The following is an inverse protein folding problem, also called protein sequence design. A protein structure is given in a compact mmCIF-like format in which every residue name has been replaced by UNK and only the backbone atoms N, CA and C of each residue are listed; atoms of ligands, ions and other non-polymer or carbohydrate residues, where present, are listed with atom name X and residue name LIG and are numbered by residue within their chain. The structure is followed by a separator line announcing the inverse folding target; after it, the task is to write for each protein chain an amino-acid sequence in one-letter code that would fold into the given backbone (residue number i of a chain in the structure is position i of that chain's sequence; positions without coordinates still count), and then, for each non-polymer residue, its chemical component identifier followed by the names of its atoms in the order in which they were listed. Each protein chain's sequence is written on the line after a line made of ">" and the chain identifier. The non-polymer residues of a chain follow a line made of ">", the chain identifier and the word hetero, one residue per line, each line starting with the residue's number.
data_IF_374856157001
#
_entry.id   IF_374856157001
#
_cell.length_a   1.000
_cell.length_b   1.000
_cell.length_c   1.000
_cell.angle_alpha   90.00
_cell.angle_beta   90.00
_cell.angle_gamma   90.00
#
_symmetry.space_group_name_H-M   'P 1'
#
loop_
_entity.id
_entity.type
_entity.pdbx_description
1 polymer ?
#
# COMPACT_ATOMS: atom_id res chain seq x y z
N UNK A 1 -0.21 0.72 31.53
CA UNK A 1 0.64 0.19 30.69
C UNK A 1 -0.36 0.19 29.27
N UNK A 2 0.95 0.06 28.18
CA UNK A 2 0.24 0.17 26.61
C UNK A 2 -0.06 -1.38 26.47
N UNK A 3 -0.99 -2.02 25.70
CA UNK A 3 -1.17 -3.52 25.73
C UNK A 3 -0.64 -4.38 24.88
N UNK A 4 0.18 -3.71 24.08
CA UNK A 4 1.18 -3.86 23.13
C UNK A 4 2.61 -3.36 23.56
N UNK A 5 3.59 -4.26 23.11
CA UNK A 5 5.18 -4.36 23.15
C UNK A 5 5.82 -3.45 21.52
N UNK A 6 6.61 -3.27 22.03
CA UNK A 6 7.38 -2.90 20.48
C UNK A 6 9.00 -3.23 21.08
N UNK A 7 9.52 -4.41 19.91
CA UNK A 7 10.65 -4.58 19.87
C UNK A 7 12.06 -4.13 19.01
N UNK A 8 12.66 -3.18 19.16
CA UNK A 8 13.59 -3.02 17.77
C UNK A 8 15.27 -3.85 18.14
N UNK A 9 15.70 -4.43 16.58
CA UNK A 9 16.78 -4.31 16.31
C UNK A 9 17.37 -4.59 14.97
N UNK A 10 18.63 -4.76 14.87
CA UNK A 10 19.18 -4.91 13.44
C UNK A 10 18.41 -5.94 12.84
N UNK A 11 18.15 -5.90 11.49
CA UNK A 11 17.79 -6.85 10.19
C UNK A 11 19.05 -7.14 9.97
N UNK A 12 19.90 -8.46 11.02
CA UNK A 12 20.82 -8.96 10.50
C UNK A 12 20.81 -10.68 11.27
N UNK A 13 21.60 -11.30 10.29
CA UNK A 13 21.53 -13.08 10.58
C UNK A 13 21.55 -13.17 12.02
N UNK A 14 22.56 -12.23 12.97
CA UNK A 14 23.05 -12.29 14.18
C UNK A 14 22.04 -12.12 15.32
N UNK A 15 21.43 -11.37 14.81
CA UNK A 15 20.32 -10.28 15.89
C UNK A 15 18.90 -10.90 15.67
N UNK A 16 18.47 -11.48 14.51
CA UNK A 16 17.79 -12.40 14.35
C UNK A 16 17.22 -13.66 15.40
N UNK A 17 19.07 -14.40 14.90
CA UNK A 17 19.21 -15.33 15.69
C UNK A 17 19.03 -15.76 17.08
N UNK A 18 19.19 -14.01 17.90
CA UNK A 18 19.54 -13.81 19.03
C UNK A 18 17.94 -13.35 19.62
N UNK A 19 17.41 -12.94 18.87
CA UNK A 19 15.96 -12.63 19.23
C UNK A 19 14.91 -13.75 18.80
N UNK A 20 14.47 -14.24 18.24
CA UNK A 20 13.91 -15.63 18.18
C UNK A 20 13.82 -15.59 19.16
N UNK A 21 14.45 -16.42 19.79
CA UNK A 21 14.00 -17.53 20.98
C UNK A 21 13.83 -17.06 22.56
N UNK A 22 14.20 -15.21 22.34
CA UNK A 22 13.15 -14.74 23.40
C UNK A 22 11.84 -14.72 23.92
N UNK A 23 11.08 -14.92 22.60
CA UNK A 23 9.56 -15.07 23.33
C UNK A 23 9.01 -16.29 21.94
N UNK A 24 8.51 -16.87 22.47
CA UNK A 24 7.64 -18.31 21.63
C UNK A 24 6.50 -17.32 20.80
N UNK A 25 5.93 -16.21 20.77
CA UNK A 25 5.62 -15.22 20.45
C UNK A 25 5.69 -14.92 18.57
N UNK A 26 7.11 -14.99 18.98
CA UNK A 26 7.78 -14.23 17.25
C UNK A 26 8.12 -15.48 16.48
N UNK A 27 7.28 -17.23 16.49
CA UNK A 27 7.34 -18.01 15.74
C UNK A 27 6.04 -18.36 15.47
N UNK A 28 4.91 -18.30 16.28
CA UNK A 28 3.90 -18.60 16.20
C UNK A 28 2.84 -18.11 16.99
N UNK A 29 2.74 -16.03 16.53
CA UNK A 29 2.01 -15.52 16.99
C UNK A 29 1.47 -14.50 16.14
N UNK A 30 0.07 -14.06 15.95
CA UNK A 30 0.05 -12.55 15.10
C UNK A 30 0.69 -11.77 15.56
N UNK A 31 1.44 -11.11 14.75
CA UNK A 31 2.41 -9.86 14.97
C UNK A 31 2.30 -8.37 13.69
N UNK A 32 2.61 -7.43 13.81
CA UNK A 32 2.97 -6.50 12.94
C UNK A 32 5.06 -6.49 13.32
N UNK A 33 5.48 -5.76 12.25
CA UNK A 33 6.63 -5.06 12.17
C UNK A 33 6.54 -4.23 11.23
N UNK A 34 7.52 -3.11 11.63
CA UNK A 34 8.07 -2.51 10.69
C UNK A 34 9.62 -2.30 10.15
N UNK A 35 10.10 -2.41 8.70
CA UNK A 35 11.26 -2.62 8.14
C UNK A 35 11.60 -1.03 7.83
N UNK A 36 12.58 -0.51 8.09
CA UNK A 36 13.26 0.79 7.98
C UNK A 36 14.72 0.71 8.15
N UNK A 37 15.23 1.52 7.00
CA UNK A 37 16.78 2.18 7.30
C UNK A 37 16.81 3.35 7.94
N UNK A 38 16.99 3.01 9.58
CA UNK A 38 17.07 4.42 10.42
C UNK A 38 18.13 5.22 10.63
N UNK A 39 18.49 5.42 9.64
CA UNK A 39 19.61 6.03 9.40
C UNK A 39 18.98 7.99 8.81
N UNK A 40 17.69 7.76 8.13
CA UNK A 40 17.10 9.05 7.49
C UNK A 40 16.81 9.64 8.61
N UNK A 41 15.99 9.20 9.88
CA UNK A 41 15.72 10.60 10.98
C UNK A 41 16.37 11.21 12.08
N UNK A 42 17.42 10.21 12.22
CA UNK A 42 18.30 11.44 13.23
C UNK A 42 19.45 12.64 12.89
N UNK A 43 18.43 13.67 12.37
CA UNK A 43 19.25 15.10 13.06
C UNK A 43 19.42 16.05 12.14
N UNK A 44 19.03 16.02 10.78
CA UNK A 44 18.82 17.38 9.70
C UNK A 44 17.81 17.48 9.10
N UNK A 45 17.54 18.73 8.93
CA UNK A 45 16.19 18.98 8.50
C UNK A 45 16.77 18.85 6.66
N UNK A 46 15.91 18.09 6.38
CA UNK A 46 16.55 17.57 4.92
C UNK A 46 15.97 18.54 4.01
N UNK A 47 17.16 19.83 3.70
CA UNK A 47 16.94 20.71 2.27
C UNK A 47 16.82 19.92 1.07
N UNK A 48 15.53 19.55 0.74
CA UNK A 48 14.98 19.14 -0.83
C UNK A 48 15.85 18.11 -1.46
N UNK A 49 16.61 17.73 -1.38
CA UNK A 49 17.61 16.65 -2.73
C UNK A 49 18.06 15.93 -1.93
N UNK A 50 17.82 14.54 -0.92
CA UNK A 50 18.01 13.94 -0.46
C UNK A 50 17.07 12.09 -0.49
N UNK A 51 18.11 11.10 -0.72
CA UNK A 51 17.34 10.25 -1.09
C UNK A 51 16.18 9.62 -0.24
N UNK A 52 14.66 9.47 -0.78
CA UNK A 52 13.41 9.07 0.04
C UNK A 52 14.44 7.18 0.73
N UNK A 53 13.91 7.09 1.81
CA UNK A 53 13.99 6.38 2.63
C UNK A 53 12.68 5.52 2.40
N UNK A 54 13.59 3.96 2.48
CA UNK A 54 12.47 3.40 2.60
C UNK A 54 11.74 2.52 3.56
N UNK A 55 10.34 2.40 3.45
CA UNK A 55 9.70 1.60 4.76
C UNK A 55 9.38 0.55 4.33
N UNK A 56 9.21 -0.39 5.07
CA UNK A 56 8.11 -1.79 4.56
C UNK A 56 7.74 -2.14 6.00
N UNK A 57 5.89 -2.41 6.08
CA UNK A 57 5.49 -2.90 6.77
C UNK A 57 4.64 -3.88 6.72
N UNK A 58 4.90 -4.81 7.44
CA UNK A 58 3.85 -6.39 7.35
C UNK A 58 3.34 -7.21 8.60
N UNK A 59 2.57 -7.59 8.26
CA UNK A 59 2.07 -8.85 9.71
C UNK A 59 2.73 -10.02 9.08
N UNK A 60 2.79 -11.27 10.24
CA UNK A 60 3.24 -12.75 10.23
C UNK A 60 2.84 -13.65 11.72
N UNK A 61 2.44 -14.68 11.24
CA UNK A 61 2.79 -15.67 12.14
C UNK A 61 3.61 -16.09 12.37
N UNK A 62 4.61 -16.03 11.84
CA UNK A 62 6.02 -16.23 11.94
C UNK A 62 6.80 -15.28 11.56
N UNK A 63 6.94 -14.65 12.47
CA UNK A 63 8.17 -13.63 12.45
C UNK A 63 9.27 -13.76 12.12
N UNK A 64 9.95 -14.76 13.08
CA UNK A 64 11.50 -15.09 12.71
C UNK A 64 11.90 -15.66 11.53
N UNK A 65 10.77 -16.38 11.06
CA UNK A 65 10.99 -16.99 9.36
C UNK A 65 10.86 -15.64 8.22
N UNK A 66 9.88 -14.84 8.53
CA UNK A 66 9.37 -13.91 7.70
C UNK A 66 10.56 -12.74 7.47
N UNK A 67 11.59 -12.14 9.01
CA UNK A 67 13.25 -11.76 9.25
C UNK A 67 13.89 -12.00 8.26
N UNK A 68 14.26 -13.27 8.09
CA UNK A 68 15.17 -14.18 7.03
C UNK A 68 15.04 -13.91 5.91
N UNK A 69 13.23 -14.76 5.73
CA UNK A 69 13.02 -14.24 3.97
C UNK A 69 13.54 -12.26 3.67
N UNK A 70 12.95 -11.57 4.11
CA UNK A 70 13.29 -10.48 3.63
C UNK A 70 14.74 -10.16 3.46
N UNK A 71 15.83 -10.60 4.46
CA UNK A 71 16.73 -10.80 4.18
C UNK A 71 17.62 -10.68 3.71
N UNK A 72 17.18 -12.56 2.96
CA UNK A 72 17.38 -12.73 1.54
C UNK A 72 16.79 -12.13 0.50
N UNK A 73 16.07 -10.78 0.43
CA UNK A 73 15.33 -10.17 -0.65
C UNK A 73 16.35 -8.96 -1.17
N UNK A 74 16.64 -9.14 -1.91
CA UNK A 74 17.23 -8.47 -3.15
C UNK A 74 16.82 -6.87 -3.20
N UNK A 75 15.62 -6.75 -2.81
CA UNK A 75 14.74 -5.72 -2.87
C UNK A 75 14.72 -4.67 -1.45
N UNK A 76 14.91 -5.87 -0.36
CA UNK A 76 15.20 -5.12 1.09
C UNK A 76 16.09 -5.36 1.91
N UNK A 77 17.14 -5.79 0.90
CA UNK A 77 18.40 -5.88 1.98
C UNK A 77 19.20 -4.80 2.29
N UNK A 78 18.78 -3.58 1.97
CA UNK A 78 18.80 -2.02 2.18
C UNK A 78 18.40 -1.51 3.84
N UNK A 79 17.09 -2.42 3.82
CA UNK A 79 16.66 -2.05 5.67
C UNK A 79 17.22 -2.36 6.30
N UNK A 80 17.72 -1.98 7.78
CA UNK A 80 18.22 -2.10 8.59
C UNK A 80 17.79 -2.21 9.91
N UNK A 81 16.62 -1.77 9.99
CA UNK A 81 16.39 -1.95 11.49
C UNK A 81 14.54 -2.23 11.24
N UNK A 82 14.70 -3.09 12.15
CA UNK A 82 12.96 -4.10 12.47
C UNK A 82 12.52 -3.27 13.76
N UNK A 83 10.93 -3.41 13.80
CA UNK A 83 10.20 -3.05 15.04
C UNK A 83 9.02 -3.97 14.71
N UNK A 84 9.33 -5.28 15.70
CA UNK A 84 8.26 -5.77 16.13
C UNK A 84 7.18 -5.60 16.76
N UNK A 85 5.92 -5.34 16.57
CA UNK A 85 4.38 -4.96 17.50
C UNK A 85 3.43 -6.22 17.72
N UNK A 86 4.18 -6.23 19.01
CA UNK A 86 2.80 -7.58 19.86
C UNK A 86 2.19 -7.07 20.65
N UNK A 87 0.99 -7.60 20.58
CA UNK A 87 -0.19 -7.87 21.69
C UNK A 87 -0.73 -9.08 22.37
N UNK A 88 -1.30 -9.23 23.30
CA UNK A 88 -1.51 -10.45 23.70
C UNK A 88 -2.97 -10.59 23.05
N UNK A 89 -3.90 -9.86 22.67
CA UNK A 89 -5.41 -9.82 21.70
C UNK A 89 -4.98 -9.73 20.54
N UNK A 90 -3.87 -9.53 19.59
CA UNK A 90 -3.54 -9.87 18.12
C UNK A 90 -3.95 -11.25 18.01
N UNK A 91 -5.16 -10.93 17.00
CA UNK A 91 -5.33 -12.33 15.53
C UNK A 91 -5.28 -11.71 14.55
N UNK A 92 -5.05 -12.23 13.58
CA UNK A 92 -4.95 -12.15 11.78
C UNK A 92 -5.51 -10.69 11.37
N UNK A 93 -6.85 -10.83 11.77
CA UNK A 93 -7.84 -9.66 11.43
C UNK A 93 -6.84 -7.91 12.14
N UNK A 94 -6.97 -8.03 13.12
CA UNK A 94 -6.10 -6.95 13.99
C UNK A 94 -4.86 -6.83 13.29
N UNK A 95 -4.07 -7.52 12.83
CA UNK A 95 -2.90 -7.37 13.12
C UNK A 95 -3.20 -6.83 11.18
N UNK A 96 -4.24 -7.41 10.42
CA UNK A 96 -4.12 -6.85 8.72
C UNK A 96 -4.21 -5.51 9.11
N UNK A 97 -5.88 -5.14 10.01
CA UNK A 97 -5.94 -3.70 9.63
C UNK A 97 -5.38 -2.71 10.23
N UNK A 98 -4.00 -3.54 11.53
CA UNK A 98 -2.73 -2.77 11.44
C UNK A 98 -2.19 -2.14 10.84
N UNK A 99 -1.18 -3.30 10.07
CA UNK A 99 -0.55 -2.98 8.72
C UNK A 99 -0.97 -2.06 7.92
N UNK A 100 -2.65 -2.19 7.53
CA UNK A 100 -3.13 -1.37 6.60
C UNK A 100 -3.41 0.00 6.90
N UNK A 101 -3.70 0.31 8.87
CA UNK A 101 -3.22 1.38 8.85
C UNK A 101 -1.86 2.00 8.89
N UNK A 102 -0.49 1.72 9.39
CA UNK A 102 0.89 1.91 9.24
C UNK A 102 0.96 2.07 7.92
N UNK A 103 1.09 1.52 7.03
CA UNK A 103 1.41 1.54 5.54
C UNK A 103 0.19 3.06 4.85
N UNK A 104 -0.95 3.19 5.48
CA UNK A 104 -1.67 4.72 5.34
C UNK A 104 -1.34 5.93 5.55
N UNK A 105 -0.90 5.69 6.76
CA UNK A 105 0.00 6.50 7.70
C UNK A 105 1.45 7.34 7.25
N UNK A 106 2.33 5.99 6.89
CA UNK A 106 3.22 6.22 6.22
C UNK A 106 3.13 7.31 4.54
N UNK A 107 2.81 6.36 4.11
CA UNK A 107 1.89 6.83 2.79
C UNK A 107 1.77 8.20 2.56
N UNK A 108 1.40 8.60 3.91
CA UNK A 108 0.73 10.03 3.99
C UNK A 108 1.68 11.15 4.59
N UNK A 109 2.37 10.45 5.73
CA UNK A 109 3.28 11.04 6.30
C UNK A 109 4.75 11.69 4.86
N UNK A 110 4.60 10.90 3.83
CA UNK A 110 5.34 11.32 2.65
C UNK A 110 7.00 11.64 3.40
N UNK A 111 7.34 10.86 3.93
CA UNK A 111 8.94 10.80 4.82
C UNK A 111 9.84 9.40 4.13
N UNK A 112 9.34 8.81 3.96
CA UNK A 112 9.71 7.01 3.11
C UNK A 112 8.79 6.93 1.95
N UNK A 113 9.65 6.57 1.06
CA UNK A 113 9.40 5.25 -0.13
C UNK A 113 8.51 3.99 0.61
N UNK A 114 7.09 4.06 0.97
CA UNK A 114 6.81 2.35 1.12
C UNK A 114 6.86 1.41 0.06
N UNK A 115 7.56 0.20 0.60
CA UNK A 115 7.68 -0.76 -0.38
C UNK A 115 6.39 -1.41 -0.54
N UNK A 116 5.46 -1.50 0.09
CA UNK A 116 4.31 -2.33 0.19
C UNK A 116 3.63 -2.36 -1.00
N UNK A 117 3.40 -3.18 -1.73
CA UNK A 117 2.18 -2.90 -2.91
C UNK A 117 0.73 -2.87 -2.32
N UNK A 118 -0.05 -2.73 -3.11
CA UNK A 118 -1.71 -1.76 -2.52
C UNK A 118 -2.41 -2.75 -2.96
N UNK A 119 -1.86 -4.17 -3.30
CA UNK A 119 -2.59 -5.52 -3.54
C UNK A 119 -3.75 -5.60 -3.31
N UNK A 120 -4.98 -5.39 -2.28
CA UNK A 120 -6.40 -5.33 -1.89
C UNK A 120 -7.04 -4.36 -0.30
N UNK A 121 -5.75 -3.40 -0.25
CA UNK A 121 -6.72 -2.68 1.32
C UNK A 121 -7.84 -2.23 1.08
N UNK A 122 -8.96 -3.60 1.87
CA UNK A 122 -10.12 -2.94 1.80
C UNK A 122 -10.53 -2.26 3.46
N UNK A 123 -11.65 -1.84 3.94
CA UNK A 123 -12.09 -2.12 5.24
C UNK A 123 -12.50 -3.09 5.16
N UNK A 124 -12.41 -4.01 5.83
CA UNK A 124 -13.26 -5.12 7.04
C UNK A 124 -13.94 -4.62 8.16
N UNK A 125 -14.84 -5.18 8.66
CA UNK A 125 -15.07 -5.44 9.72
C UNK A 125 -14.89 -6.83 10.48
N UNK A 126 -14.51 -7.11 12.12
CA UNK A 126 -14.10 -7.89 12.32
C UNK A 126 -14.82 -7.69 14.47
N UNK A 127 -14.17 -8.67 14.92
CA UNK A 127 -14.72 -8.72 16.25
C UNK A 127 -13.89 -7.80 17.31
N UNK A 128 -14.50 -7.02 18.16
CA UNK A 128 -13.81 -5.83 19.03
C UNK A 128 -13.35 -4.48 18.12
N UNK A 129 -12.99 -4.66 16.75
CA UNK A 129 -12.33 -3.85 16.08
C UNK A 129 -12.54 -2.26 16.62
N UNK A 130 -13.48 -1.63 16.89
CA UNK A 130 -13.37 -0.29 17.35
C UNK A 130 -11.94 -0.25 18.47
N UNK A 131 -12.30 -0.85 19.58
CA UNK A 131 -11.43 -1.43 20.78
C UNK A 131 -9.94 -1.43 20.36
N UNK A 132 -9.47 -2.42 19.13
CA UNK A 132 -8.10 -2.56 18.76
C UNK A 132 -8.07 -0.94 17.90
N UNK A 133 -8.74 -0.32 17.01
CA UNK A 133 -8.44 1.02 16.69
C UNK A 133 -7.93 1.80 17.63
N UNK A 134 -8.67 1.79 19.07
CA UNK A 134 -7.96 3.14 20.01
C UNK A 134 -6.52 2.53 20.10
N UNK A 135 -6.44 1.33 20.12
CA UNK A 135 -4.66 0.84 20.90
C UNK A 135 -3.63 1.43 19.33
N UNK A 136 -4.37 1.18 18.14
CA UNK A 136 -3.58 2.02 17.15
C UNK A 136 -2.90 3.02 16.94
N UNK A 137 -3.65 4.34 17.41
CA UNK A 137 -2.94 5.64 18.00
C UNK A 137 -2.45 5.02 18.66
N UNK A 138 -1.97 4.80 19.86
CA UNK A 138 -0.90 4.67 21.22
C UNK A 138 0.25 3.85 20.01
N UNK A 139 -0.27 2.63 19.24
CA UNK A 139 1.40 1.98 18.52
C UNK A 139 1.80 3.30 17.16
N UNK A 140 0.96 4.01 16.74
CA UNK A 140 1.80 5.38 16.19
C UNK A 140 2.33 6.54 16.99
N UNK A 141 1.64 6.43 17.69
CA UNK A 141 2.31 7.60 18.53
C UNK A 141 4.04 6.97 19.03
N UNK A 142 3.85 5.94 19.47
CA UNK A 142 4.86 5.21 19.81
C UNK A 142 6.25 4.59 19.12
N UNK A 143 5.55 4.52 17.44
CA UNK A 143 6.63 4.74 16.37
C UNK A 143 7.14 5.78 16.17
N UNK A 144 6.31 6.91 16.02
CA UNK A 144 6.29 8.56 16.12
C UNK A 144 7.50 9.01 16.79
N UNK A 145 7.63 8.61 18.12
CA UNK A 145 9.01 8.67 19.52
C UNK A 145 10.16 8.03 18.76
N UNK A 146 9.94 7.02 18.19
CA UNK A 146 11.19 5.87 18.01
C UNK A 146 11.54 6.73 16.66
N UNK A 147 11.18 7.81 16.04
CA UNK A 147 11.42 8.53 14.36
C UNK A 147 10.77 7.77 13.31
N UNK A 148 9.98 6.36 13.34
CA UNK A 148 9.17 6.45 11.97
C UNK A 148 8.19 7.50 11.54
N UNK A 149 7.86 8.13 12.22
CA UNK A 149 6.78 9.44 11.81
C UNK A 149 7.49 10.90 12.00
N UNK A 150 6.90 11.95 11.19
CA UNK A 150 7.59 13.03 11.82
C UNK A 150 5.86 13.83 12.03
N UNK A 151 5.20 13.62 11.21
CA UNK A 151 3.87 14.53 11.55
C UNK A 151 2.67 13.82 12.59
N UNK A 152 2.06 14.28 12.75
CA UNK A 152 1.04 14.14 13.92
C UNK A 152 0.07 13.13 12.87
N UNK A 153 -0.62 12.68 13.09
CA UNK A 153 -2.23 12.00 12.67
C UNK A 153 -3.20 12.88 11.81
N UNK A 154 -3.31 14.05 12.92
CA UNK A 154 -4.44 15.42 11.49
C UNK A 154 -3.59 16.03 11.21
N UNK A 155 -2.39 15.80 11.18
CA UNK A 155 -1.55 16.70 9.72
C UNK A 155 -1.30 15.85 9.10
N UNK A 156 -1.05 14.08 8.56
CA UNK A 156 -1.55 13.11 7.98
C UNK A 156 -2.84 13.60 7.21
N UNK A 157 -3.87 12.77 7.85
CA UNK A 157 -4.97 12.68 7.77
C UNK A 157 -5.75 13.88 6.66
N UNK A 158 -5.04 14.98 7.12
CA UNK A 158 -5.12 16.92 6.57
C UNK A 158 -4.56 16.79 4.98
N UNK A 159 -3.75 16.04 4.79
CA UNK A 159 -2.88 16.24 3.68
C UNK A 159 -3.25 15.91 2.11
N UNK A 160 -3.31 16.29 1.24
CA UNK A 160 -3.34 15.49 -0.08
C UNK A 160 -2.84 14.54 -0.41
N UNK A 161 -1.63 14.50 -0.10
CA UNK A 161 -1.69 12.89 -0.12
C UNK A 161 -2.01 11.86 0.33
N UNK A 162 -2.50 11.78 1.26
CA UNK A 162 -3.26 11.11 2.35
C UNK A 162 -4.88 10.78 1.83
N UNK A 163 -5.46 12.09 1.60
CA UNK A 163 -6.60 12.05 1.14
C UNK A 163 -6.99 11.27 -0.54
N UNK A 164 -5.65 11.45 -1.63
CA UNK A 164 -5.74 11.16 -2.64
C UNK A 164 -4.91 9.85 -2.79
N UNK A 165 -4.95 9.53 -2.00
CA UNK A 165 -3.59 8.43 -1.29
C UNK A 165 -4.20 6.81 -2.18
N UNK A 166 -3.68 6.36 -2.90
CA UNK A 166 -4.02 5.12 -3.76
C UNK A 166 -3.88 4.20 -2.20
N UNK A 167 -2.96 4.29 -0.97
CA UNK A 167 -3.21 3.48 -0.17
C UNK A 167 -4.22 3.42 1.00
N UNK A 168 -5.27 4.41 0.31
CA UNK A 168 -6.23 5.11 1.10
C UNK A 168 -7.32 3.41 0.78
N UNK A 169 -7.87 2.97 1.85
CA UNK A 169 -8.84 1.30 1.57
C UNK A 169 -9.82 1.33 0.53
N UNK A 170 -9.87 0.95 0.32
CA UNK A 170 -11.46 0.96 -0.93
C UNK A 170 -12.82 0.73 0.05
N UNK A 171 -14.07 1.55 -0.02
CA UNK A 171 -15.12 0.65 0.34
C UNK A 171 -15.18 -0.58 -0.60
N UNK A 172 -16.03 -1.56 -0.12
CA UNK A 172 -16.73 -2.33 -0.50
C UNK A 172 -17.03 -1.94 -1.48
N UNK A 173 -18.11 -1.21 -2.42
CA UNK A 173 -18.59 -0.59 -3.38
C UNK A 173 -17.82 -0.16 -4.61
N UNK A 174 -16.45 0.54 -3.85
CA UNK A 174 -15.26 1.12 -4.77
C UNK A 174 -14.52 0.06 -4.92
N UNK A 175 -14.01 -1.03 -4.16
CA UNK A 175 -13.65 -2.16 -4.85
C UNK A 175 -13.81 -2.96 -5.96
N UNK A 176 -15.47 -2.91 -6.03
CA UNK A 176 -16.24 -3.66 -6.96
C UNK A 176 -16.64 -3.19 -8.15
N UNK A 177 -16.46 -2.02 -8.01
CA UNK A 177 -16.31 -0.91 -9.56
C UNK A 177 -14.69 -1.11 -9.91
N UNK A 178 -13.89 -1.08 -9.07
CA UNK A 178 -12.58 -1.09 -9.54
C UNK A 178 -12.44 -2.87 -10.31
N UNK A 179 -12.65 -4.17 -9.46
CA UNK A 179 -12.80 -5.06 -10.12
C UNK A 179 -13.17 -5.25 -11.36
N UNK A 180 -14.65 -4.64 -12.03
CA UNK A 180 -15.49 -4.76 -12.82
C UNK A 180 -14.79 -4.13 -14.11
N UNK A 181 -13.99 -2.85 -13.60
CA UNK A 181 -13.44 -2.43 -14.66
C UNK A 181 -12.02 -2.90 -15.09
N UNK A 182 -11.08 -3.95 -14.23
CA UNK A 182 -9.95 -4.38 -14.69
C UNK A 182 -10.51 -5.66 -15.53
N UNK A 183 -11.49 -6.19 -15.34
CA UNK A 183 -12.11 -7.55 -15.77
C UNK A 183 -12.55 -7.13 -17.03
N UNK A 184 -13.33 -6.33 -17.65
CA UNK A 184 -13.19 -5.42 -18.58
C UNK A 184 -12.62 -4.75 -19.45
N UNK A 185 -11.62 -4.11 -18.96
CA UNK A 185 -9.99 -3.65 -19.76
C UNK A 185 -9.37 -5.23 -19.74
N UNK A 186 -8.85 -6.06 -19.55
CA UNK A 186 -8.24 -7.25 -19.94
C UNK A 186 -9.12 -7.79 -20.68
N UNK A 187 -9.98 -8.19 -20.59
CA UNK A 187 -11.30 -8.78 -21.90
C UNK A 187 -10.84 -8.03 -23.28
N UNK A 188 -11.01 -6.29 -23.10
CA UNK A 188 -10.81 -6.00 -24.46
C UNK A 188 -9.57 -6.07 -24.93
N UNK A 189 -8.18 -6.33 -23.98
CA UNK A 189 -7.22 -5.95 -24.61
C UNK A 189 -6.57 -7.50 -25.17
N UNK A 190 -7.23 -8.78 -24.60
CA UNK A 190 -7.39 -9.80 -25.47
C UNK A 190 -8.17 -10.18 -26.63
N UNK A 191 -8.79 -9.01 -26.62
CA UNK A 191 -9.44 -9.53 -28.18
C UNK A 191 -9.29 -7.84 -28.81
N UNK A 192 -8.62 -6.99 -28.74
CA UNK A 192 -7.99 -5.69 -29.04
C UNK A 192 -9.03 -5.33 -29.71
N UNK A 193 -9.91 -4.88 -28.34
CA UNK A 193 -11.20 -4.14 -28.22
C UNK A 193 -11.36 -2.75 -28.26
N UNK A 194 -11.82 -1.69 -28.00
CA UNK A 194 -11.42 -0.54 -27.15
C UNK A 194 -13.01 0.05 -26.84
N UNK A 195 -13.11 0.06 -25.42
CA UNK A 195 -14.25 0.35 -24.66
C UNK A 195 -14.02 1.20 -23.59
N UNK A 196 -15.12 2.18 -23.30
CA UNK A 196 -15.00 3.10 -22.16
C UNK A 196 -16.15 2.56 -21.04
N UNK A 197 -15.14 2.61 -19.70
CA UNK A 197 -15.61 2.20 -18.11
C UNK A 197 -16.38 3.41 -17.97
N UNK A 198 -17.92 3.86 -17.35
CA UNK A 198 -18.24 4.90 -16.41
C UNK A 198 -18.56 4.92 -15.23
N UNK A 199 -18.14 5.21 -14.38
CA UNK A 199 -17.94 5.45 -13.26
C UNK A 199 -19.22 6.37 -12.54
N UNK A 200 -20.11 6.43 -12.45
CA UNK A 200 -20.97 6.83 -11.98
C UNK A 200 -21.23 6.90 -10.09
N UNK A 201 -21.81 8.25 -9.25
CA UNK A 201 -21.85 8.05 -7.87
C UNK A 201 -22.12 9.42 -7.64
N UNK A 202 -22.54 9.79 -6.49
CA UNK A 202 -22.90 11.07 -5.94
C UNK A 202 -21.71 11.99 -4.95
N UNK A 203 -21.72 13.08 -5.19
CA UNK A 203 -20.95 13.90 -4.83
C UNK A 203 -19.97 13.51 -3.39
N UNK A 204 -18.72 13.38 -3.53
CA UNK A 204 -18.31 12.60 -1.81
C UNK A 204 -17.64 11.41 -2.16
N UNK A 205 -18.60 10.65 -3.50
CA UNK A 205 -18.11 8.86 -2.74
C UNK A 205 -17.16 8.42 -3.64
N UNK A 206 -15.69 9.58 -3.77
CA UNK A 206 -14.33 9.09 -3.87
C UNK A 206 -14.05 8.41 -5.18
N UNK A 207 -14.82 9.36 -6.20
CA UNK A 207 -14.37 8.85 -7.68
C UNK A 207 -13.03 9.22 -8.19
N UNK A 208 -12.37 10.27 -7.80
CA UNK A 208 -11.08 10.91 -7.95
C UNK A 208 -10.16 9.70 -7.01
N UNK A 209 -10.62 8.45 -5.88
CA UNK A 209 -9.42 8.01 -5.24
C UNK A 209 -9.63 6.56 -5.79
N UNK A 210 -10.49 6.33 -6.89
CA UNK A 210 -10.90 5.25 -7.42
C UNK A 210 -10.10 5.32 -8.50
N UNK A 211 -9.58 6.74 -9.81
CA UNK A 211 -9.27 6.92 -10.80
C UNK A 211 -7.83 6.55 -10.26
N UNK A 212 -7.01 7.28 -9.29
CA UNK A 212 -5.83 7.56 -8.48
C UNK A 212 -5.40 5.80 -8.24
N UNK A 213 -5.87 5.44 -7.64
CA UNK A 213 -6.49 3.84 -7.68
C UNK A 213 -6.28 2.99 -8.59
N UNK A 214 -6.86 2.84 -9.61
CA UNK A 214 -6.72 2.06 -10.40
C UNK A 214 -5.47 2.36 -11.22
N UNK A 215 -5.06 3.64 -11.72
CA UNK A 215 -3.92 3.91 -12.15
C UNK A 215 -2.12 3.30 -11.50
N UNK A 216 -2.83 3.17 -10.14
CA UNK A 216 -1.34 2.56 -9.46
C UNK A 216 -1.53 1.15 -9.50
N UNK A 217 -2.74 0.29 -9.34
CA UNK A 217 -2.92 -1.21 -9.65
C UNK A 217 -2.49 -1.45 -11.11
N UNK A 218 -3.07 -0.65 -12.18
CA UNK A 218 -2.71 -0.97 -13.23
C UNK A 218 -0.56 -0.78 -13.58
N UNK A 219 -0.11 0.04 -12.85
CA UNK A 219 1.02 0.04 -12.79
C UNK A 219 1.78 -0.89 -12.36
N UNK A 220 1.24 -1.30 -11.28
CA UNK A 220 1.53 -2.18 -9.97
C UNK A 220 0.99 -3.81 -10.82
N UNK A 221 0.59 -4.00 -11.58
CA UNK A 221 0.25 -5.19 -12.23
C UNK A 221 1.05 -5.39 -13.41
N UNK A 222 1.97 -4.13 -14.08
CA UNK A 222 2.67 -3.96 -14.77
C UNK A 222 4.12 -4.48 -14.32
N UNK A 223 4.23 -3.95 -13.28
CA UNK A 223 5.62 -4.21 -12.93
C UNK A 223 6.04 -5.26 -11.92
N UNK A 224 4.60 -6.35 -11.79
CA UNK A 224 4.68 -8.04 -11.10
C UNK A 224 5.76 -8.82 -11.65
N UNK A 225 6.51 -8.80 -10.22
CA UNK A 225 7.81 -10.04 -10.34
C UNK A 225 7.18 -11.42 -10.74
N UNK A 226 7.84 -12.34 -10.57
CA UNK A 226 7.16 -13.63 -10.72
C UNK A 226 6.47 -13.92 -9.46
N UNK A 227 5.50 -14.96 -10.01
CA UNK A 227 4.04 -15.27 -9.11
C UNK A 227 4.23 -15.53 -7.13
N UNK A 228 5.53 -16.09 -7.18
CA UNK A 228 5.91 -16.20 -5.53
C UNK A 228 5.80 -15.40 -4.74
N UNK A 229 5.74 -14.30 -4.55
CA UNK A 229 4.90 -13.00 -3.79
C UNK A 229 3.80 -12.88 -3.62
N UNK A 230 3.21 -13.19 -4.03
CA UNK A 230 1.92 -12.71 -4.12
C UNK A 230 0.60 -13.16 -2.47
N UNK A 231 0.36 -12.15 -2.06
CA UNK A 231 -0.44 -12.63 -1.04
C UNK A 231 -2.11 -13.06 -1.66
N UNK A 232 -2.33 -14.26 -1.94
CA UNK A 232 -3.61 -15.59 -2.42
C UNK A 232 -4.76 -14.90 -1.79
N UNK A 233 -4.92 -13.98 -0.61
CA UNK A 233 -6.00 -13.31 -0.22
C UNK A 233 -6.79 -12.39 -0.40
N UNK A 234 -5.89 -11.26 -1.20
CA UNK A 234 -5.90 -10.31 -1.56
C UNK A 234 -6.78 -10.01 -2.55
N UNK A 235 -7.55 -9.17 -2.86
CA UNK A 235 -8.83 -9.06 -3.60
C UNK A 235 -8.50 -9.24 -5.26
N UNK A 236 -7.48 -8.09 -5.24
CA UNK A 236 -7.13 -8.24 -6.90
C UNK A 236 -5.47 -9.57 -7.22
N UNK A 237 -5.50 -10.47 -6.28
CA UNK A 237 -4.21 -10.80 -6.71
C UNK A 237 -4.28 -11.66 -8.08
N UNK A 238 -5.98 -12.28 -8.40
CA UNK A 238 -5.66 -12.65 -10.02
C UNK A 238 -5.19 -11.98 -10.56
N UNK A 239 -5.05 -10.42 -10.90
CA UNK A 239 -4.74 -9.71 -11.82
C UNK A 239 -3.18 -9.60 -11.72
N UNK A 240 -2.82 -10.08 -11.03
CA UNK A 240 -0.90 -10.09 -10.94
C UNK A 240 -0.63 -11.33 -11.29
N UNK A 241 -1.23 -12.34 -11.74
CA UNK A 241 -1.09 -13.93 -12.58
C UNK A 241 -1.94 -13.71 -13.75
N UNK A 242 -1.16 -14.97 -14.40
CA UNK A 242 -2.15 -15.63 -15.30
C UNK A 242 -2.29 -14.92 -16.74
N UNK A 243 -1.03 -13.86 -16.95
CA UNK A 243 -0.53 -13.47 -18.21
C UNK A 243 -1.36 -11.91 -18.22
N UNK A 244 -1.82 -11.45 -17.55
CA UNK A 244 -2.57 -10.10 -17.32
C UNK A 244 -1.05 -9.17 -17.40
N UNK A 245 0.00 -9.49 -16.67
CA UNK A 245 1.28 -8.16 -16.58
C UNK A 245 1.82 -7.86 -18.39
N UNK A 246 1.78 -9.47 -19.10
CA UNK A 246 1.55 -9.10 -20.32
C UNK A 246 0.97 -8.94 -21.31
N UNK A 247 -0.18 -8.51 -20.94
CA UNK A 247 -1.48 -7.89 -21.59
C UNK A 247 -0.95 -6.41 -21.33
N UNK A 248 -0.36 -5.94 -20.69
CA UNK A 248 0.14 -4.34 -20.04
C UNK A 248 1.11 -3.99 -20.56
N UNK A 249 2.09 -4.77 -21.09
CA UNK A 249 3.61 -4.72 -21.23
C UNK A 249 3.52 -3.70 -22.29
N UNK A 250 4.05 -2.50 -22.38
CA UNK A 250 4.74 -1.69 -23.35
C UNK A 250 3.54 -0.75 -23.30
N UNK A 251 2.06 -0.66 -22.45
CA UNK A 251 1.34 0.69 -22.57
C UNK A 251 1.42 1.49 -21.30
N UNK A 252 1.15 2.85 -21.95
CA UNK A 252 0.93 3.74 -21.50
C UNK A 252 -0.19 4.32 -20.23
N UNK A 253 -0.37 5.05 -19.31
CA UNK A 253 -1.58 5.14 -18.95
C UNK A 253 -1.88 6.53 -18.10
N UNK A 254 -3.06 6.98 -18.42
CA UNK A 254 -2.50 8.51 -18.50
C UNK A 254 -4.39 8.69 -17.40
N UNK A 255 -4.04 9.72 -16.56
CA UNK A 255 -5.44 10.37 -16.01
C UNK A 255 -5.86 11.61 -16.64
N UNK A 256 -6.99 12.02 -17.12
CA UNK A 256 -7.04 13.40 -17.88
C UNK A 256 -8.21 13.83 -17.21
N UNK A 257 -7.85 14.69 -16.09
CA UNK A 257 -8.85 16.20 -15.29
C UNK A 257 -9.32 17.07 -16.15
N UNK A 258 -10.38 17.37 -16.65
CA UNK A 258 -10.78 18.38 -17.35
C UNK A 258 -10.81 19.56 -16.52
N UNK A 259 -10.44 20.78 -17.16
CA UNK A 259 -10.41 22.35 -16.37
C UNK A 259 -11.60 22.52 -16.97
N UNK A 260 -13.05 22.98 -16.11
CA UNK A 260 -13.72 22.94 -16.69
C UNK A 260 -15.19 22.67 -15.96
N UNK A 261 -16.03 23.57 -15.50
CA UNK A 261 -17.27 22.86 -14.99
C UNK A 261 -18.62 22.51 -16.12
N UNK A 262 -18.07 21.08 -15.63
CA UNK A 262 -19.05 19.91 -16.81
C UNK A 262 -20.10 19.37 -15.11
N UNK A 263 -21.36 19.32 -15.16
CA UNK A 263 -22.02 18.60 -15.10
C UNK A 263 -22.43 17.60 -15.46
N UNK A 264 -21.42 16.53 -15.60
CA UNK A 264 -21.26 15.28 -15.66
C UNK A 264 -19.98 14.62 -15.51
N UNK A 265 -19.80 14.71 -13.94
CA UNK A 265 -18.27 13.93 -13.72
C UNK A 265 -17.93 13.11 -14.20
N UNK A 266 -17.29 12.73 -15.79
CA UNK A 266 -16.11 11.62 -16.07
C UNK A 266 -15.12 12.23 -16.17
N UNK A 267 -13.98 10.70 -15.47
CA UNK A 267 -12.78 10.42 -15.17
C UNK A 267 -12.86 9.49 -16.11
N UNK A 268 -11.80 9.56 -17.31
CA UNK A 268 -11.56 8.64 -18.24
C UNK A 268 -10.02 8.22 -18.11
N UNK A 269 -10.11 6.70 -17.81
CA UNK A 269 -8.77 6.56 -17.74
C UNK A 269 -8.15 5.61 -19.40
N UNK A 270 -6.96 6.15 -20.23
CA UNK A 270 -6.92 5.60 -21.61
C UNK A 270 -5.36 4.83 -21.40
N UNK A 271 -5.44 3.75 -21.93
CA UNK A 271 -4.49 3.25 -22.78
C UNK A 271 -3.73 3.90 -23.98
N UNK A 272 -2.35 4.19 -24.18
CA UNK A 272 -2.18 4.82 -24.81
C UNK A 272 -1.14 3.79 -25.74
N UNK A 273 -1.32 3.30 -26.90
CA UNK A 273 -0.04 3.30 -27.61
C UNK A 273 0.97 3.82 -28.51
N UNK A 274 2.30 3.63 -27.80
CA UNK A 274 3.67 4.85 -28.37
C UNK A 274 3.67 4.28 -29.73
N UNK A 275 3.16 3.93 -30.79
CA UNK A 275 3.28 3.35 -32.00
C UNK A 275 2.27 4.38 -32.90
N UNK A 276 1.22 5.05 -32.34
CA UNK A 276 0.10 6.01 -32.66
C UNK A 276 0.90 7.36 -32.70
N UNK A 277 1.34 8.23 -33.51
CA UNK A 277 1.67 9.96 -33.93
C UNK A 277 -0.13 10.28 -33.35
N UNK A 278 -0.19 10.86 -32.42
CA UNK A 278 -1.46 11.61 -31.75
C UNK A 278 -1.62 12.94 -33.49
N UNK A 279 -2.63 12.66 -34.68
CA UNK A 279 -2.78 13.90 -34.48
C UNK A 279 -4.38 13.73 -34.70
N UNK A 280 -4.64 14.50 -33.75
CA UNK A 280 -6.55 15.01 -33.32
C UNK A 280 -6.37 16.46 -32.95
N UNK A 281 -6.40 17.41 -33.93
CA UNK A 281 -7.55 18.92 -33.66
C UNK A 281 -8.96 18.67 -32.87
N UNK A 282 -8.51 19.54 -32.12
CA UNK A 282 -9.90 19.66 -31.33
C UNK A 282 -9.95 21.19 -30.76
N UNK A 283 -10.43 21.86 -32.05
CA UNK A 283 -10.82 23.52 -31.23
C UNK A 283 -11.97 23.72 -32.55
N UNK A 284 -13.43 24.01 -31.93
CA UNK A 284 -14.55 24.15 -32.04
C UNK A 284 -15.12 22.47 -32.43
#
# INVERSE_FOLDING_TARGET
>A
MTPFDITSFGLTSEEITAWAPLDWRYKNWPVVYVLDNANAVKGQPSIRNQSVSDVYVGESLNAAARMRQHLDSDAKKHLTTVRVIIDETFNKSVCLDLESYLIRMLAGDGVYQVLNRNDGITESEYYERERYRESFEQVFEQLKNDGVFIRSIPEIENSDLFKLSPFKALTQDQAVAVEGILEGLFADLESSATSTSVIQGEPGTGKTVIAIYLLKLLVDIQAAPPAEEFDSDSLFAEFFVGGYPELLAGLSFGLVVPHGRFEVAGTSVSAVDPSRQFAETLLQ
#
